data_IF_839954011468
#
_entry.id   IF_839954011468
#
_cell.length_a   1.000
_cell.length_b   1.000
_cell.length_c   1.000
_cell.angle_alpha   90.00
_cell.angle_beta   90.00
_cell.angle_gamma   90.00
#
_symmetry.space_group_name_H-M   'P 1'
#
loop_
_entity.id
_entity.type
_entity.pdbx_description
1 polymer ?
#
# COMPACT_ATOMS: atom_id res chain seq x y z
N UNK A 1 73.50 3.75 62.22
CA UNK A 1 73.27 4.80 61.02
C UNK A 1 71.67 4.32 60.81
N UNK A 2 70.29 5.17 61.50
CA UNK A 2 69.83 6.04 60.63
C UNK A 2 69.11 5.58 59.62
N UNK A 3 67.56 6.00 59.13
CA UNK A 3 66.70 6.50 60.06
C UNK A 3 65.55 5.71 59.13
N UNK A 4 64.46 6.56 59.73
CA UNK A 4 63.09 6.13 59.63
C UNK A 4 62.13 6.10 58.28
N UNK A 5 61.54 5.77 58.00
CA UNK A 5 60.16 5.87 57.18
C UNK A 5 59.20 5.16 57.21
N UNK A 6 58.49 6.29 58.10
CA UNK A 6 56.71 6.72 57.92
C UNK A 6 56.04 5.26 57.29
N UNK A 7 54.55 5.28 58.73
CA UNK A 7 53.88 4.41 58.72
C UNK A 7 53.06 4.63 57.34
N UNK A 8 52.66 3.39 56.12
CA UNK A 8 50.98 3.75 55.51
C UNK A 8 50.49 1.90 55.83
N UNK A 9 49.63 2.54 56.68
CA UNK A 9 48.28 2.68 55.49
C UNK A 9 47.49 1.67 55.26
N UNK A 10 46.87 0.89 56.57
CA UNK A 10 45.80 -0.15 55.77
C UNK A 10 45.23 0.48 54.88
N UNK A 11 44.81 -0.82 53.86
CA UNK A 11 43.72 -0.10 53.12
C UNK A 11 42.58 -1.47 53.64
N UNK A 12 41.35 -1.13 54.31
CA UNK A 12 40.13 -2.03 54.30
C UNK A 12 39.96 -2.27 53.95
N UNK A 13 39.44 -4.09 53.57
CA UNK A 13 38.66 -4.74 52.73
C UNK A 13 37.05 -4.25 52.90
N UNK A 14 37.19 -3.05 52.58
CA UNK A 14 35.03 -2.91 52.08
C UNK A 14 34.34 -3.80 51.17
N UNK A 15 33.79 -4.48 51.31
CA UNK A 15 32.47 -5.13 51.38
C UNK A 15 31.96 -5.19 49.54
N UNK A 16 32.14 -6.58 48.93
CA UNK A 16 31.46 -6.51 47.55
C UNK A 16 30.34 -6.97 48.51
N UNK A 17 29.36 -5.79 47.79
CA UNK A 17 28.09 -5.49 48.10
C UNK A 17 27.36 -6.12 46.91
N UNK A 18 27.35 -7.56 46.79
CA UNK A 18 26.25 -8.72 46.43
C UNK A 18 24.77 -7.72 46.38
N UNK A 19 24.76 -7.15 45.33
CA UNK A 19 22.86 -6.99 44.89
C UNK A 19 22.45 -8.01 44.95
N UNK A 20 21.99 -8.49 46.19
CA UNK A 20 20.78 -9.53 45.81
C UNK A 20 19.32 -8.76 45.15
N UNK A 21 19.03 -9.08 44.29
CA UNK A 21 18.03 -9.20 43.56
C UNK A 21 16.98 -9.94 44.27
N UNK A 22 15.99 -8.92 44.71
CA UNK A 22 14.84 -9.51 45.93
C UNK A 22 14.52 -11.09 44.80
N UNK A 23 14.23 -12.13 45.78
CA UNK A 23 13.85 -13.58 45.18
C UNK A 23 13.02 -13.46 44.78
N UNK A 24 12.31 -13.63 42.86
CA UNK A 24 11.90 -13.84 42.35
C UNK A 24 10.72 -14.87 42.61
N UNK A 25 9.50 -14.43 43.47
CA UNK A 25 8.56 -15.51 44.33
C UNK A 25 7.55 -16.41 42.92
N UNK A 26 8.10 -17.43 42.94
CA UNK A 26 7.48 -18.12 41.68
C UNK A 26 6.01 -17.90 42.11
N UNK A 27 5.31 -17.79 41.27
CA UNK A 27 3.98 -16.38 41.36
C UNK A 27 2.91 -17.18 41.73
N UNK A 28 2.81 -16.68 43.18
CA UNK A 28 1.31 -16.82 44.14
C UNK A 28 -0.22 -16.54 43.07
N UNK A 29 -1.10 -17.43 42.40
CA UNK A 29 -1.61 -17.14 41.85
C UNK A 29 -2.87 -15.92 42.41
N UNK A 30 -2.92 -16.61 43.49
CA UNK A 30 -4.20 -15.90 44.08
C UNK A 30 -3.53 -14.27 44.74
N UNK A 31 -2.55 -14.24 44.76
CA UNK A 31 -1.70 -12.98 45.01
C UNK A 31 -1.87 -11.85 43.60
N UNK A 32 -1.62 -12.44 42.79
CA UNK A 32 -1.68 -12.09 41.10
C UNK A 32 -3.00 -11.63 40.68
N UNK A 33 -4.10 -12.33 41.19
CA UNK A 33 -5.09 -12.07 41.00
C UNK A 33 -5.48 -10.83 42.18
N UNK A 34 -5.28 -11.14 43.84
CA UNK A 34 -5.84 -9.79 44.53
C UNK A 34 -4.89 -8.53 43.51
N UNK A 35 -3.73 -8.63 43.04
CA UNK A 35 -3.25 -7.18 42.73
C UNK A 35 -3.99 -6.88 41.64
N UNK A 36 -4.31 -7.68 40.76
CA UNK A 36 -5.38 -7.49 39.86
C UNK A 36 -6.33 -7.27 40.24
N UNK A 37 -7.21 -7.32 41.23
CA UNK A 37 -8.58 -7.13 41.27
C UNK A 37 -8.00 -5.18 42.00
N UNK A 38 -7.11 -5.57 43.26
CA UNK A 38 -6.82 -3.78 43.46
C UNK A 38 -6.45 -3.12 42.54
N UNK A 39 -5.50 -3.90 41.60
CA UNK A 39 -5.24 -2.38 40.19
C UNK A 39 -6.65 -2.31 39.49
N UNK A 40 -7.11 -3.01 39.16
CA UNK A 40 -8.94 -2.57 38.99
C UNK A 40 -9.79 -1.80 39.45
N UNK A 41 -9.57 -1.82 41.10
CA UNK A 41 -10.31 -0.72 41.75
C UNK A 41 -9.37 0.26 41.76
N UNK A 42 -8.36 0.76 41.51
CA UNK A 42 -7.61 1.59 41.76
C UNK A 42 -7.50 2.64 40.80
N UNK A 43 -6.76 1.71 39.52
CA UNK A 43 -6.85 2.50 38.13
C UNK A 43 -7.91 2.48 37.29
N UNK A 44 -8.61 4.08 37.35
CA UNK A 44 -9.40 3.97 35.90
C UNK A 44 -9.13 3.65 35.03
N UNK A 45 -9.93 2.92 34.50
CA UNK A 45 -9.57 2.09 33.18
C UNK A 45 -9.26 3.50 32.01
N UNK A 46 -8.10 3.23 31.67
CA UNK A 46 -7.60 4.37 30.63
C UNK A 46 -8.75 4.33 29.58
N UNK A 47 -9.26 5.82 29.55
CA UNK A 47 -10.10 5.65 28.51
C UNK A 47 -9.76 5.34 26.75
N UNK A 48 -10.79 5.07 26.28
CA UNK A 48 -9.83 4.34 25.10
C UNK A 48 -9.35 6.11 24.56
N UNK A 49 -8.11 6.03 23.49
CA UNK A 49 -7.27 7.31 22.94
C UNK A 49 -8.95 7.61 21.60
N UNK A 50 -8.83 8.94 22.47
CA UNK A 50 -10.55 9.53 21.89
C UNK A 50 -9.57 10.20 20.48
N UNK A 51 -10.08 9.42 18.85
CA UNK A 51 -9.96 10.13 18.08
C UNK A 51 -9.61 11.83 18.54
N UNK A 52 -8.28 12.37 17.62
CA UNK A 52 -8.44 13.92 17.93
C UNK A 52 -9.25 14.34 16.85
N UNK A 53 -10.11 15.11 17.28
CA UNK A 53 -10.70 16.32 16.34
C UNK A 53 -10.17 17.04 15.54
N UNK A 54 -10.38 16.79 14.21
CA UNK A 54 -9.72 17.53 13.02
C UNK A 54 -9.00 17.05 12.50
N UNK A 55 -8.68 15.55 12.78
CA UNK A 55 -7.43 15.09 11.48
C UNK A 55 -8.31 14.63 10.31
N UNK A 56 -7.87 15.10 9.25
CA UNK A 56 -8.46 15.50 7.75
C UNK A 56 -8.51 13.60 7.42
N UNK A 57 -9.22 13.31 7.05
CA UNK A 57 -9.58 12.12 6.40
C UNK A 57 -8.16 11.45 5.53
N UNK A 58 -7.60 10.54 5.73
CA UNK A 58 -6.78 10.09 5.19
C UNK A 58 -7.20 9.00 4.21
N UNK A 59 -6.73 9.14 2.93
CA UNK A 59 -6.93 8.68 2.11
C UNK A 59 -6.03 7.23 2.06
N UNK A 60 -6.83 5.76 2.09
CA UNK A 60 -6.39 4.51 2.38
C UNK A 60 -5.58 4.01 1.24
N UNK A 61 -4.45 3.35 1.27
CA UNK A 61 -3.91 2.76 -0.12
C UNK A 61 -3.22 1.34 0.51
N UNK A 62 -4.15 0.18 -0.20
CA UNK A 62 -3.36 -0.72 -0.02
C UNK A 62 -2.93 -1.74 -1.23
N UNK A 63 -2.37 -2.69 -1.25
CA UNK A 63 -2.23 -3.47 -2.32
C UNK A 63 -1.99 -4.76 -1.81
N UNK A 64 -2.76 -5.98 -2.43
CA UNK A 64 -3.62 -7.02 -1.65
C UNK A 64 -2.63 -8.22 -2.86
N UNK A 65 -1.26 -8.71 -2.13
CA UNK A 65 -0.68 -9.72 -3.29
C UNK A 65 -0.78 -11.21 -2.62
N UNK A 66 -0.91 -12.18 -3.46
CA UNK A 66 -1.63 -13.57 -2.69
C UNK A 66 -0.92 -14.53 -4.03
N UNK A 67 -0.24 -15.80 -3.53
CA UNK A 67 -0.49 -17.08 -4.91
C UNK A 67 -2.27 -17.25 -5.55
N UNK A 68 -2.07 -17.60 -6.75
CA UNK A 68 -3.46 -17.88 -7.57
C UNK A 68 -4.31 -18.74 -6.06
N UNK A 69 -5.31 -18.67 -6.49
CA UNK A 69 -6.54 -19.49 -5.07
C UNK A 69 -6.25 -19.47 -3.37
N UNK A 70 -5.46 -18.52 -3.39
CA UNK A 70 -5.18 -18.20 -1.56
C UNK A 70 -6.49 -17.43 -0.91
N UNK A 71 -7.21 -17.00 -2.11
CA UNK A 71 -8.94 -15.97 -1.89
C UNK A 71 -8.11 -14.77 -1.73
N UNK A 72 -6.73 -13.84 -1.98
CA UNK A 72 -6.49 -12.64 -1.90
C UNK A 72 -7.48 -11.69 -2.54
N UNK A 73 -8.26 -11.91 -3.33
CA UNK A 73 -9.50 -11.13 -4.42
C UNK A 73 -10.80 -11.27 -3.08
N UNK A 74 -11.14 -11.95 -2.70
CA UNK A 74 -11.91 -12.45 -1.36
C UNK A 74 -11.61 -11.52 -0.37
N UNK A 75 -10.59 -11.17 0.10
CA UNK A 75 -10.03 -10.50 1.39
C UNK A 75 -10.16 -8.80 1.18
N UNK A 76 -9.99 -8.75 -0.33
CA UNK A 76 -9.66 -7.24 -1.11
C UNK A 76 -11.38 -6.65 -1.26
N UNK A 77 -12.15 -7.82 -1.84
CA UNK A 77 -13.41 -7.17 -1.61
C UNK A 77 -14.39 -6.78 -0.32
N UNK A 78 -13.78 -7.51 1.11
CA UNK A 78 -14.23 -7.59 2.16
C UNK A 78 -13.48 -6.29 2.78
N UNK A 79 -12.37 -6.04 2.87
CA UNK A 79 -11.91 -5.31 3.20
C UNK A 79 -12.24 -3.76 2.35
N UNK A 80 -12.37 -3.90 1.15
CA UNK A 80 -13.40 -2.73 0.61
C UNK A 80 -14.69 -2.28 1.04
N UNK A 81 -15.43 -3.19 1.42
CA UNK A 81 -16.68 -3.38 2.13
C UNK A 81 -16.94 -2.77 3.13
N UNK A 82 -15.87 -2.97 3.77
CA UNK A 82 -15.64 -2.46 5.92
C UNK A 82 -15.09 -1.33 5.42
N UNK A 83 -14.25 -0.55 4.78
CA UNK A 83 -13.34 0.75 4.74
C UNK A 83 -13.86 1.23 3.90
N UNK A 84 -15.25 1.14 2.78
CA UNK A 84 -15.81 2.19 1.96
C UNK A 84 -14.44 2.36 0.88
N UNK A 85 -13.51 1.51 0.68
CA UNK A 85 -12.46 1.67 -0.68
C UNK A 85 -13.00 1.25 -1.97
N UNK A 86 -12.61 1.27 -3.25
CA UNK A 86 -12.61 0.81 -4.30
C UNK A 86 -11.53 -0.26 -4.34
N UNK A 87 -11.96 -1.38 -5.61
CA UNK A 87 -11.05 -2.54 -5.66
C UNK A 87 -10.72 -2.22 -7.27
N UNK A 88 -9.17 -1.93 -7.39
CA UNK A 88 -8.76 -2.29 -8.71
C UNK A 88 -8.14 -2.79 -8.34
N UNK A 89 -8.65 -3.78 -10.18
CA UNK A 89 -7.82 -4.85 -10.65
C UNK A 89 -7.63 -4.25 -12.02
N UNK A 90 -6.16 -4.29 -12.31
CA UNK A 90 -5.01 -4.00 -13.25
C UNK A 90 -5.01 -4.17 -14.65
N UNK A 91 -5.36 -6.34 -14.54
CA UNK A 91 -5.73 -6.17 -15.32
C UNK A 91 -7.05 -6.79 -16.14
N UNK A 92 -7.94 -6.24 -14.55
CA UNK A 92 -9.41 -5.54 -14.97
C UNK A 92 -9.53 -4.71 -15.94
N UNK A 93 -8.69 -3.34 -15.70
CA UNK A 93 -8.52 -1.82 -16.01
C UNK A 93 -8.12 -2.25 -17.72
N UNK A 94 -7.36 -2.86 -17.87
CA UNK A 94 -6.70 -2.88 -19.18
C UNK A 94 -7.53 -3.67 -19.73
N UNK A 95 -7.82 -4.86 -19.72
CA UNK A 95 -8.78 -5.31 -20.66
C UNK A 95 -10.44 -4.40 -20.73
N UNK A 96 -10.95 -3.91 -20.30
CA UNK A 96 -11.96 -2.93 -20.63
C UNK A 96 -11.85 -1.47 -21.43
N UNK A 97 -10.00 -1.25 -20.99
CA UNK A 97 -9.47 -0.27 -21.65
C UNK A 97 -9.14 -1.04 -23.56
N UNK A 98 -9.21 -1.87 -23.64
CA UNK A 98 -8.86 -2.74 -24.89
C UNK A 98 -9.83 -2.75 -25.25
N UNK A 99 -11.27 -2.93 -24.92
CA UNK A 99 -12.48 -3.72 -25.39
C UNK A 99 -12.89 -1.79 -25.71
N UNK A 100 -13.25 -0.85 -24.79
CA UNK A 100 -13.28 0.28 -25.01
C UNK A 100 -13.07 0.90 -26.38
N UNK A 101 -11.59 1.15 -26.85
CA UNK A 101 -11.03 0.61 -27.90
C UNK A 101 -11.44 0.24 -29.27
N UNK A 102 -11.48 -1.22 -28.98
CA UNK A 102 -12.12 -2.02 -29.84
C UNK A 102 -13.85 -1.66 -30.98
N UNK A 103 -14.13 -1.44 -29.62
CA UNK A 103 -15.66 -0.85 -30.39
C UNK A 103 -15.73 0.42 -30.84
N UNK A 104 -15.09 1.65 -30.14
CA UNK A 104 -14.61 2.81 -30.69
C UNK A 104 -14.29 2.60 -32.17
N UNK A 105 -13.38 1.78 -32.28
CA UNK A 105 -12.81 1.42 -33.57
C UNK A 105 -13.90 0.73 -34.70
N UNK A 106 -14.68 -0.17 -34.39
CA UNK A 106 -15.79 -0.95 -34.88
C UNK A 106 -16.86 0.08 -35.15
N UNK A 107 -17.25 0.77 -34.54
CA UNK A 107 -17.94 1.79 -34.88
C UNK A 107 -17.83 3.08 -36.40
N UNK A 108 -16.22 3.25 -35.63
CA UNK A 108 -16.08 4.18 -37.19
C UNK A 108 -15.42 3.54 -38.38
N UNK A 109 -15.22 2.02 -38.47
CA UNK A 109 -15.37 1.63 -39.08
C UNK A 109 -16.61 1.32 -40.55
N UNK A 110 -17.49 0.62 -39.09
CA UNK A 110 -19.19 0.53 -39.64
C UNK A 110 -19.43 2.09 -40.55
N UNK A 111 -19.10 3.14 -39.82
CA UNK A 111 -19.36 4.78 -39.77
C UNK A 111 -19.06 5.04 -41.09
N UNK A 112 -17.65 4.80 -41.83
CA UNK A 112 -16.28 4.71 -42.50
C UNK A 112 -17.54 4.10 -43.92
N UNK A 113 -17.65 2.51 -43.40
CA UNK A 113 -18.50 1.80 -44.38
C UNK A 113 -19.84 2.63 -44.95
N UNK A 114 -20.66 2.66 -44.11
CA UNK A 114 -22.03 3.21 -44.34
C UNK A 114 -21.85 4.43 -45.66
N UNK A 115 -20.56 5.31 -44.97
CA UNK A 115 -20.62 6.62 -46.13
C UNK A 115 -20.11 6.61 -46.65
N UNK A 116 -19.34 4.88 -47.66
CA UNK A 116 -19.16 4.29 -48.85
C UNK A 116 -20.09 3.95 -49.61
N UNK A 117 -21.13 3.28 -48.96
CA UNK A 117 -21.79 2.24 -49.42
C UNK A 117 -23.17 3.16 -50.20
N UNK A 118 -23.05 4.44 -50.01
CA UNK A 118 -24.41 5.43 -50.59
C UNK A 118 -23.30 6.56 -51.75
N UNK A 119 -22.31 6.32 -52.37
CA UNK A 119 -21.13 7.27 -53.43
C UNK A 119 -22.13 6.52 -54.68
N UNK A 120 -22.48 7.45 -55.75
CA UNK A 120 -22.69 7.09 -56.92
C UNK A 120 -20.86 7.17 -57.45
N UNK A 121 -20.11 6.72 -58.91
CA UNK A 121 -19.35 6.28 -59.34
C UNK A 121 -18.41 8.27 -59.54
N UNK A 122 -17.98 8.95 -58.66
CA UNK A 122 -17.31 10.46 -59.20
C UNK A 122 -17.18 10.83 -57.73
N UNK A 123 -18.16 10.87 -56.63
CA UNK A 123 -18.38 11.56 -55.83
C UNK A 123 -16.79 10.84 -54.37
N UNK A 124 -16.50 12.32 -53.97
CA UNK A 124 -15.68 12.00 -53.34
C UNK A 124 -15.97 11.78 -51.87
N UNK A 125 -15.42 10.42 -51.08
CA UNK A 125 -16.36 10.11 -49.59
C UNK A 125 -16.10 11.36 -48.43
N UNK A 126 -17.64 11.90 -47.58
CA UNK A 126 -17.65 12.47 -46.72
C UNK A 126 -15.98 11.61 -45.95
N UNK A 127 -15.13 13.25 -45.24
CA UNK A 127 -13.97 12.86 -44.27
C UNK A 127 -14.86 12.19 -43.05
N UNK A 128 -15.16 11.46 -42.72
CA UNK A 128 -15.50 10.77 -41.48
C UNK A 128 -14.22 10.95 -40.54
N UNK A 129 -14.47 11.73 -38.97
CA UNK A 129 -13.71 12.12 -38.57
C UNK A 129 -13.06 11.11 -37.44
N UNK A 130 -11.66 11.44 -37.22
CA UNK A 130 -11.32 10.14 -36.28
C UNK A 130 -12.48 9.76 -35.15
N UNK A 131 -12.14 9.02 -34.80
CA UNK A 131 -13.10 8.46 -33.09
C UNK A 131 -13.24 8.83 -32.24
N UNK A 132 -13.26 9.78 -31.40
CA UNK A 132 -13.29 10.28 -30.10
C UNK A 132 -12.88 9.55 -28.84
N UNK A 133 -11.79 9.32 -28.93
CA UNK A 133 -11.28 8.59 -27.64
C UNK A 133 -10.86 9.10 -26.08
N UNK A 134 -11.63 8.25 -24.93
CA UNK A 134 -11.30 8.46 -24.06
C UNK A 134 -9.55 8.26 -23.54
N UNK A 135 -9.21 9.38 -22.58
CA UNK A 135 -7.36 8.42 -22.01
C UNK A 135 -7.13 7.51 -22.18
N UNK A 136 -8.24 6.47 -21.02
CA UNK A 136 -8.04 5.22 -20.88
C UNK A 136 -8.40 3.99 -22.32
N UNK A 137 -9.23 4.50 -23.18
CA UNK A 137 -9.03 3.93 -24.56
C UNK A 137 -8.39 4.10 -25.36
N UNK A 138 -7.41 5.33 -25.47
CA UNK A 138 -5.93 5.22 -25.97
C UNK A 138 -5.03 4.82 -25.27
N UNK A 139 -4.77 4.45 -24.36
CA UNK A 139 -4.46 3.20 -23.40
C UNK A 139 -4.29 2.22 -23.75
N UNK A 140 -5.58 1.41 -24.29
CA UNK A 140 -6.10 0.59 -24.98
C UNK A 140 -5.70 0.08 -26.21
N UNK A 141 -5.35 1.03 -26.86
CA UNK A 141 -4.95 0.80 -28.27
C UNK A 141 -3.55 0.59 -28.30
N UNK A 142 -2.60 0.84 -26.97
CA UNK A 142 -1.00 0.98 -27.45
C UNK A 142 -1.19 -0.38 -26.77
N UNK A 143 -1.82 -0.76 -25.57
CA UNK A 143 -2.23 -2.24 -25.13
C UNK A 143 -2.30 -3.36 -26.14
N UNK A 144 -3.37 -2.79 -26.93
CA UNK A 144 -3.61 -3.60 -28.43
C UNK A 144 -2.60 -4.18 -28.99
N UNK A 145 -2.02 -3.14 -29.28
CA UNK A 145 -0.94 -3.25 -30.54
C UNK A 145 -0.24 -4.10 -29.95
N UNK A 146 0.72 -3.89 -28.85
CA UNK A 146 1.54 -4.96 -28.24
C UNK A 146 0.97 -6.93 -28.24
N UNK A 147 -0.70 -6.15 -27.95
CA UNK A 147 -0.67 -7.73 -27.55
C UNK A 147 -1.00 -8.30 -28.97
N UNK A 148 -1.45 -7.84 -29.90
CA UNK A 148 -1.61 -8.28 -31.19
C UNK A 148 -0.11 -8.71 -32.13
N UNK A 149 0.54 -8.20 -31.51
CA UNK A 149 2.15 -8.68 -31.85
C UNK A 149 2.13 -10.14 -31.09
N UNK A 150 1.51 -10.44 -30.25
CA UNK A 150 2.05 -11.73 -29.51
C UNK A 150 2.97 -11.34 -28.18
N UNK A 151 3.04 -10.02 -27.77
CA UNK A 151 3.88 -9.47 -26.40
C UNK A 151 3.11 -9.29 -25.50
N UNK A 152 3.53 -9.25 -24.48
CA UNK A 152 3.36 -8.73 -23.20
C UNK A 152 3.14 -7.41 -22.89
N UNK A 153 2.14 -7.19 -21.94
CA UNK A 153 2.26 -5.36 -21.51
C UNK A 153 3.17 -5.04 -21.10
N UNK A 154 3.99 -3.96 -21.00
CA UNK A 154 5.28 -3.82 -20.51
C UNK A 154 4.61 -3.33 -19.14
N UNK A 155 5.70 -3.05 -18.10
CA UNK A 155 5.73 -2.68 -16.85
C UNK A 155 5.19 -1.43 -16.77
N UNK A 156 5.63 -0.36 -17.48
CA UNK A 156 5.10 1.24 -17.59
C UNK A 156 4.05 0.98 -18.28
N UNK A 157 3.46 0.66 -19.02
CA UNK A 157 2.10 0.55 -19.38
C UNK A 157 1.29 0.14 -18.17
N UNK A 158 1.43 -0.83 -17.89
CA UNK A 158 1.00 -1.17 -16.48
C UNK A 158 0.66 -0.46 -15.38
N UNK A 159 2.08 0.12 -15.33
CA UNK A 159 1.57 1.51 -14.02
C UNK A 159 1.18 3.10 -14.56
N UNK A 160 0.81 3.29 -16.03
CA UNK A 160 -0.19 4.15 -16.49
C UNK A 160 -1.25 3.67 -16.57
N UNK A 161 -1.76 2.22 -16.43
CA UNK A 161 -3.25 1.92 -16.36
C UNK A 161 -3.28 1.83 -14.76
N UNK A 162 -2.87 1.47 -14.01
CA UNK A 162 -2.87 1.50 -12.83
C UNK A 162 -2.98 3.36 -12.21
N UNK A 163 -2.01 4.11 -12.35
CA UNK A 163 -2.32 5.65 -12.11
C UNK A 163 -3.44 6.15 -12.51
N UNK A 164 -4.27 5.61 -13.61
CA UNK A 164 -5.79 6.09 -14.99
C UNK A 164 -6.52 5.83 -13.76
N UNK A 165 -6.73 4.59 -13.13
CA UNK A 165 -7.60 4.01 -12.30
C UNK A 165 -7.42 4.45 -11.13
N UNK A 166 -6.17 4.85 -10.33
CA UNK A 166 -6.08 5.63 -9.08
C UNK A 166 -6.52 6.83 -9.11
N UNK A 167 -6.27 7.35 -10.34
CA UNK A 167 -6.71 9.22 -10.22
C UNK A 167 -7.87 9.56 -10.63
N UNK A 168 -9.40 8.24 -11.46
CA UNK A 168 -10.42 8.12 -11.08
C UNK A 168 -11.17 7.82 -9.93
N UNK A 169 -10.41 7.21 -8.62
CA UNK A 169 -10.99 7.08 -7.44
C UNK A 169 -11.13 8.35 -7.02
N UNK A 170 -12.77 8.44 -6.67
CA UNK A 170 -13.29 9.09 -5.57
C UNK A 170 -13.93 8.52 -3.95
N UNK A 171 -13.15 9.35 -3.24
CA UNK A 171 -13.40 8.56 -1.75
C UNK A 171 -12.23 8.32 -1.09
N UNK A 172 -12.54 7.22 0.00
CA UNK A 172 -11.37 7.27 1.14
C UNK A 172 -10.12 6.44 0.62
N UNK A 173 -9.89 5.52 -0.95
CA UNK A 173 -8.83 5.38 -0.90
C UNK A 173 -9.33 4.12 -1.99
N UNK A 174 -8.30 3.42 -1.86
CA UNK A 174 -8.47 2.08 -3.16
C UNK A 174 -7.63 0.82 -2.36
N UNK A 175 -7.68 -0.13 -3.10
CA UNK A 175 -6.94 -1.90 -3.03
C UNK A 175 -6.50 -1.99 -4.16
N UNK A 176 -5.35 -2.11 -4.32
CA UNK A 176 -4.85 -2.69 -5.43
C UNK A 176 -5.18 -4.45 -5.25
N UNK A 177 -5.79 -4.92 -6.17
CA UNK A 177 -5.70 -6.57 -5.71
C UNK A 177 -4.70 -6.91 -7.11
N UNK A 178 -3.79 -8.03 -6.88
CA UNK A 178 -2.78 -8.37 -7.71
C UNK A 178 -1.58 -7.69 -8.15
N UNK A 179 -1.39 -6.44 -7.45
CA UNK A 179 -0.37 -5.07 -8.22
C UNK A 179 -0.10 -4.36 -7.11
N UNK A 180 1.78 -4.49 -7.48
CA UNK A 180 2.43 -4.69 -8.10
C UNK A 180 2.80 -5.80 -8.04
N UNK A 181 3.06 -7.11 -9.28
CA UNK A 181 3.41 -8.21 -9.06
C UNK A 181 5.34 -8.12 -9.03
N UNK A 182 5.68 -7.29 -9.43
CA UNK A 182 7.23 -7.07 -9.52
C UNK A 182 7.45 -6.15 -8.72
N UNK A 183 8.98 -6.31 -8.22
CA UNK A 183 9.93 -4.82 -7.67
C UNK A 183 10.08 -3.83 -8.78
N UNK A 184 10.21 -4.28 -10.20
CA UNK A 184 9.93 -3.03 -11.08
C UNK A 184 8.85 -2.59 -10.75
N UNK A 185 7.48 -3.12 -11.21
CA UNK A 185 6.40 -2.35 -11.27
C UNK A 185 6.11 -1.86 -9.98
N UNK A 186 6.82 -2.18 -9.12
CA UNK A 186 6.64 -1.44 -7.59
C UNK A 186 7.22 -0.09 -7.35
N UNK A 187 8.64 -0.12 -8.27
CA UNK A 187 9.66 0.99 -8.25
C UNK A 187 8.79 2.23 -8.92
N UNK A 188 8.52 1.21 -9.94
CA UNK A 188 7.60 2.55 -11.15
C UNK A 188 6.56 2.68 -10.33
N UNK A 189 5.69 2.06 -9.76
CA UNK A 189 4.32 3.04 -9.04
C UNK A 189 4.58 3.70 -8.10
N UNK A 190 5.90 3.57 -7.66
CA UNK A 190 6.34 4.21 -6.17
C UNK A 190 6.95 5.78 -6.71
N UNK A 191 7.53 5.75 -7.82
CA UNK A 191 8.30 6.49 -8.87
C UNK A 191 6.73 7.75 -9.10
N UNK A 192 5.74 7.22 -9.87
CA UNK A 192 4.38 7.83 -9.91
C UNK A 192 3.44 8.49 -9.23
N UNK A 193 3.71 7.52 -8.06
CA UNK A 193 2.63 8.54 -6.70
C UNK A 193 3.86 9.44 -5.60
N UNK A 194 5.39 8.76 -5.75
CA UNK A 194 5.89 9.95 -4.91
C UNK A 194 6.30 10.97 -5.62
N UNK A 195 5.45 11.31 -6.61
CA UNK A 195 5.23 13.09 -6.48
C UNK A 195 4.29 13.57 -6.08
N UNK A 196 3.55 12.82 -5.15
CA UNK A 196 2.92 13.25 -3.72
C UNK A 196 3.58 12.56 -3.07
N UNK A 197 4.57 13.13 -2.42
CA UNK A 197 5.67 12.91 -1.41
C UNK A 197 4.97 11.99 0.11
N UNK A 198 5.27 11.25 -0.01
CA UNK A 198 5.47 10.40 1.45
C UNK A 198 6.57 9.29 1.49
N UNK A 199 8.01 10.64 1.47
CA UNK A 199 9.49 10.00 2.03
C UNK A 199 9.15 10.19 3.20
N UNK A 200 8.35 9.01 4.34
CA UNK A 200 8.33 8.70 5.68
C UNK A 200 9.24 7.64 5.70
N UNK A 201 10.56 7.68 5.21
CA UNK A 201 11.64 6.71 6.21
C UNK A 201 11.76 7.46 7.34
N UNK A 202 11.17 7.31 8.59
CA UNK A 202 11.44 7.50 9.61
C UNK A 202 12.28 6.39 9.56
N UNK A 203 13.13 6.11 10.19
CA UNK A 203 14.47 5.24 10.40
C UNK A 203 14.00 4.70 12.09
N UNK A 204 13.64 3.22 11.32
CA UNK A 204 13.25 2.87 12.68
C UNK A 204 14.12 3.14 14.37
N UNK A 205 13.74 3.88 14.66
CA UNK A 205 15.20 4.29 15.59
C UNK A 205 14.89 2.56 16.57
N UNK A 206 16.16 1.99 17.01
CA UNK A 206 16.06 0.22 17.36
C UNK A 206 15.46 0.83 18.67
N UNK A 207 15.05 -0.33 19.04
CA UNK A 207 14.18 -0.36 20.28
C UNK A 207 15.56 -0.03 21.57
N UNK A 208 14.91 0.83 22.23
CA UNK A 208 16.31 1.04 23.79
C UNK A 208 16.11 -0.33 24.33
N UNK A 209 17.01 -0.05 24.76
CA UNK A 209 18.18 -1.55 25.15
C UNK A 209 16.49 -1.70 26.79
N UNK A 210 15.92 -2.62 26.59
CA UNK A 210 15.33 -2.73 27.58
C UNK A 210 16.25 -3.20 28.61
N UNK A 211 16.29 -2.29 29.40
CA UNK A 211 17.00 -2.34 31.18
C UNK A 211 17.15 -3.95 31.08
N UNK A 212 18.13 -4.43 30.87
CA UNK A 212 18.63 -5.46 31.48
C UNK A 212 18.86 -5.80 32.46
#
# INVERSE_FOLDING_TARGET
>A
EGGGREKAGEPEKEGTKTEEEPPRLKGNALLGQALRDIRRLIEDPVPPPVKPEGLPPVAYAFSVLGAPFAGSSRVSTRLAEELSLEVISVDAVVRDAVSEFEQAMTEHDEAVAASKEGLEEGEEPEEVPPPELSDRAVLGGRARERLSEGGVVPDDLLVEFAMSAIRAVEGEGYILDGFPASVGQARLLERELGGIGNEHTVPKDPPPPSLL
#
